data_IF_964159783762
#
_entry.id   IF_964159783762
#
_cell.length_a   1.000
_cell.length_b   1.000
_cell.length_c   1.000
_cell.angle_alpha   90.00
_cell.angle_beta   90.00
_cell.angle_gamma   90.00
#
_symmetry.space_group_name_H-M   'P 1'
#
loop_
_entity.id
_entity.type
_entity.pdbx_description
1 polymer ?
#
# COMPACT_ATOMS: atom_id res chain seq x y z
N UNK A 1 4.34 23.83 -5.28
CA UNK A 1 3.88 23.18 -4.08
C UNK A 1 3.52 21.40 -3.39
N UNK A 2 4.95 21.37 -2.87
CA UNK A 2 5.41 19.94 -2.29
C UNK A 2 4.73 19.14 -2.14
N UNK A 3 4.84 18.49 -2.95
CA UNK A 3 3.45 16.79 -2.62
C UNK A 3 4.29 16.36 -0.85
N UNK A 4 3.94 17.23 0.37
CA UNK A 4 4.11 16.20 1.51
C UNK A 4 3.45 14.83 1.08
N UNK A 5 4.29 13.97 1.27
CA UNK A 5 4.59 12.53 2.00
C UNK A 5 4.00 12.19 2.90
N UNK A 6 2.68 12.02 3.24
CA UNK A 6 2.21 12.11 4.82
C UNK A 6 1.93 10.68 5.52
N UNK A 7 3.27 10.66 5.79
CA UNK A 7 3.67 9.78 6.71
C UNK A 7 3.66 9.71 7.91
N UNK A 8 3.39 8.38 8.81
CA UNK A 8 2.86 8.62 9.98
C UNK A 8 2.80 9.62 11.01
N UNK A 9 1.74 10.53 11.24
CA UNK A 9 2.08 11.33 12.71
C UNK A 9 2.16 10.81 13.65
N UNK A 10 3.21 10.51 14.47
CA UNK A 10 3.30 10.72 15.86
C UNK A 10 3.90 11.50 16.59
N UNK A 11 2.58 12.17 16.99
CA UNK A 11 3.05 12.79 17.97
C UNK A 11 3.60 12.45 19.64
N UNK A 12 4.18 12.78 19.84
CA UNK A 12 5.18 12.71 21.04
C UNK A 12 6.07 11.71 21.69
N UNK A 13 7.42 11.95 21.57
CA UNK A 13 8.03 10.71 22.29
C UNK A 13 7.86 11.60 24.24
N UNK A 14 7.43 10.52 24.18
CA UNK A 14 7.50 9.83 26.22
C UNK A 14 5.85 9.63 26.52
N UNK A 15 5.12 8.22 26.01
CA UNK A 15 4.41 7.66 26.51
C UNK A 15 3.02 8.01 26.33
N UNK A 16 3.23 8.38 24.81
CA UNK A 16 1.68 9.11 24.05
C UNK A 16 1.29 7.52 22.85
N UNK A 17 -0.02 7.23 23.00
CA UNK A 17 -0.57 5.81 22.17
C UNK A 17 -0.65 6.65 21.03
N UNK A 18 0.08 6.34 20.11
CA UNK A 18 -0.29 6.86 18.30
C UNK A 18 -1.82 6.50 18.11
N UNK A 19 -2.69 7.71 17.52
CA UNK A 19 -4.10 7.73 17.94
C UNK A 19 -4.09 7.09 15.81
N UNK A 20 -3.80 6.81 15.24
CA UNK A 20 -3.60 6.25 14.36
C UNK A 20 -2.25 6.00 13.12
N UNK A 21 -2.14 5.16 12.03
CA UNK A 21 -1.47 5.41 11.42
C UNK A 21 -2.28 5.45 9.66
N UNK A 22 -1.75 6.33 9.25
CA UNK A 22 -2.59 6.35 7.44
C UNK A 22 -1.36 6.15 6.33
N UNK A 23 -1.32 4.69 5.54
CA UNK A 23 -0.61 4.88 4.60
C UNK A 23 -1.29 5.17 3.77
N UNK A 24 -0.66 5.99 3.02
CA UNK A 24 -0.91 6.23 1.57
C UNK A 24 -0.59 5.62 0.51
N UNK A 25 -0.42 4.90 -0.29
CA UNK A 25 0.10 4.49 -1.42
C UNK A 25 0.42 2.33 -0.85
N UNK A 26 0.67 1.54 -1.89
CA UNK A 26 0.40 0.51 -2.42
C UNK A 26 1.41 -0.31 -1.39
N UNK A 27 2.24 -0.02 -0.88
CA UNK A 27 3.13 -0.40 0.25
C UNK A 27 2.76 -0.04 1.89
N UNK A 28 2.30 1.80 1.44
CA UNK A 28 2.74 1.74 2.88
C UNK A 28 1.17 1.11 4.06
N UNK A 29 0.04 0.53 3.21
CA UNK A 29 -0.89 -0.23 3.89
C UNK A 29 -0.06 -0.92 4.67
N UNK A 30 0.81 -1.97 3.78
CA UNK A 30 1.59 -3.07 4.49
C UNK A 30 2.79 -2.13 5.79
N UNK A 31 3.21 -1.22 5.34
CA UNK A 31 3.98 -0.71 6.55
C UNK A 31 3.34 -0.57 7.51
N UNK A 32 1.94 -0.18 7.74
CA UNK A 32 0.86 0.33 8.75
C UNK A 32 1.07 -1.07 9.16
N UNK A 33 0.40 -2.04 9.26
CA UNK A 33 0.40 -3.15 9.55
C UNK A 33 0.95 -3.79 9.87
N UNK A 34 2.78 -3.80 9.64
CA UNK A 34 3.85 -4.47 10.16
C UNK A 34 4.07 -3.53 11.33
N UNK A 35 3.85 -2.01 11.32
CA UNK A 35 4.00 -0.87 12.43
C UNK A 35 3.36 -1.35 13.44
N UNK A 36 1.33 -1.83 13.16
CA UNK A 36 1.01 -2.03 14.16
C UNK A 36 1.05 -2.84 14.75
N UNK A 37 1.60 -4.05 14.24
CA UNK A 37 2.03 -5.47 15.05
C UNK A 37 3.26 -5.48 15.74
N UNK A 38 4.32 -4.65 15.72
CA UNK A 38 5.51 -4.44 16.39
C UNK A 38 5.24 -3.12 17.29
N UNK A 39 4.60 -2.79 17.08
CA UNK A 39 3.72 -1.34 18.30
C UNK A 39 2.88 -2.04 19.53
N UNK A 40 2.35 -3.14 18.99
CA UNK A 40 0.81 -3.64 19.67
C UNK A 40 0.17 -2.63 20.40
N UNK A 41 -0.26 -2.62 21.88
CA UNK A 41 -1.19 -1.64 22.58
C UNK A 41 -0.57 -0.06 22.20
N UNK A 42 0.06 0.29 21.58
CA UNK A 42 0.70 1.59 21.53
C UNK A 42 -0.11 2.36 20.02
N UNK A 43 -0.22 1.13 19.45
CA UNK A 43 -1.50 1.39 18.28
C UNK A 43 -3.42 1.46 18.41
N UNK A 44 -3.39 2.62 19.12
CA UNK A 44 -5.14 2.92 19.50
C UNK A 44 -6.20 2.81 18.31
N UNK A 45 -5.64 3.14 16.55
CA UNK A 45 -6.69 2.66 15.52
C UNK A 45 -5.66 2.71 14.71
N UNK A 46 -6.33 1.57 13.47
CA UNK A 46 -5.17 1.38 11.72
C UNK A 46 -6.58 1.81 11.42
N UNK A 47 -6.01 2.42 9.93
CA UNK A 47 -6.76 2.63 9.27
C UNK A 47 -6.40 2.69 7.60
N UNK A 48 -6.37 1.24 6.78
CA UNK A 48 -5.85 0.92 5.63
C UNK A 48 -6.66 1.45 4.83
N UNK A 49 -6.26 1.56 3.49
CA UNK A 49 -6.81 2.09 1.98
C UNK A 49 -5.80 1.08 1.27
N UNK A 50 -6.72 0.15 0.72
CA UNK A 50 -6.48 -0.78 -0.32
C UNK A 50 -5.09 -1.38 -0.42
N UNK A 51 -4.76 -2.31 0.36
CA UNK A 51 -3.24 -2.67 0.75
C UNK A 51 -3.20 -3.57 -0.74
N UNK A 52 -2.14 -3.24 -1.47
CA UNK A 52 -2.20 -4.35 -2.70
C UNK A 52 -1.94 -5.90 -2.66
N UNK A 53 -2.32 -6.48 -2.41
CA UNK A 53 -2.32 -7.73 -2.37
C UNK A 53 -2.60 -8.63 -3.07
N UNK A 54 -1.94 -9.27 -3.92
CA UNK A 54 -2.39 -10.33 -4.89
C UNK A 54 -2.19 -11.69 -4.14
N UNK A 55 -3.58 -11.98 -3.82
CA UNK A 55 -3.81 -13.42 -3.19
C UNK A 55 -4.49 -14.53 -4.36
N UNK A 56 -4.66 -14.26 -5.04
CA UNK A 56 -5.54 -15.54 -5.85
C UNK A 56 -4.90 -14.98 -7.75
N UNK A 57 -5.13 -15.40 -8.24
CA UNK A 57 -5.46 -14.90 -9.71
C UNK A 57 -5.74 -14.00 -10.59
N UNK A 58 -6.80 -13.21 -9.95
CA UNK A 58 -6.94 -11.91 -9.98
C UNK A 58 -5.99 -11.22 -10.68
N UNK A 59 -5.21 -11.18 -9.96
CA UNK A 59 -3.82 -10.59 -11.18
C UNK A 59 -2.49 -11.49 -11.33
N UNK A 60 -1.37 -11.09 -12.30
CA UNK A 60 -0.40 -11.86 -12.38
C UNK A 60 0.13 -11.66 -11.31
N UNK A 61 0.91 -12.71 -10.55
CA UNK A 61 1.80 -12.34 -9.39
C UNK A 61 2.74 -11.90 -9.62
N UNK A 62 3.58 -10.61 -8.81
CA UNK A 62 4.72 -9.89 -8.62
C UNK A 62 6.01 -11.44 -8.77
N UNK A 63 6.72 -11.14 -9.57
CA UNK A 63 8.06 -12.32 -9.81
C UNK A 63 8.96 -12.31 -8.63
N UNK A 64 9.39 -13.53 -8.14
CA UNK A 64 10.14 -14.23 -6.80
C UNK A 64 11.16 -13.09 -6.72
N UNK A 65 11.52 -13.02 -7.60
CA UNK A 65 13.57 -12.52 -7.85
C UNK A 65 12.80 -10.74 -7.99
N UNK A 66 11.31 -10.41 -8.01
CA UNK A 66 11.32 -9.23 -7.90
C UNK A 66 12.11 -7.99 -7.53
N UNK A 67 12.47 -8.09 -6.17
CA UNK A 67 13.47 -6.90 -5.35
C UNK A 67 14.82 -7.20 -5.30
N UNK A 68 15.27 -8.43 -5.98
CA UNK A 68 16.34 -8.77 -6.70
C UNK A 68 16.72 -8.15 -7.81
N UNK A 69 15.96 -7.91 -8.62
CA UNK A 69 15.34 -7.38 -10.20
C UNK A 69 15.77 -5.32 -9.86
N UNK A 70 15.24 -5.04 -8.83
CA UNK A 70 14.92 -3.68 -8.72
C UNK A 70 16.41 -3.19 -8.08
N UNK A 71 17.33 -3.96 -7.31
CA UNK A 71 18.36 -3.58 -6.89
C UNK A 71 20.03 -3.47 -7.78
N UNK A 72 19.60 -4.92 -8.93
CA UNK A 72 20.48 -4.70 -10.13
C UNK A 72 20.56 -3.65 -10.60
N UNK A 73 19.17 -3.39 -11.03
CA UNK A 73 19.02 -2.00 -11.84
C UNK A 73 19.25 -1.07 -11.25
N UNK A 74 19.11 -0.88 -10.01
CA UNK A 74 19.76 0.58 -9.01
C UNK A 74 20.84 0.81 -9.39
N UNK A 75 21.81 -0.79 -9.02
CA UNK A 75 22.92 -0.43 -8.73
C UNK A 75 23.76 -0.44 -10.24
N UNK A 76 22.79 -0.63 -11.45
CA UNK A 76 24.06 -0.42 -12.29
C UNK A 76 23.35 0.99 -13.17
N UNK A 77 22.93 1.62 -12.54
CA UNK A 77 22.09 3.05 -12.56
C UNK A 77 21.22 3.15 -13.48
N UNK A 78 20.33 2.46 -13.76
CA UNK A 78 19.65 1.72 -14.97
C UNK A 78 17.73 2.43 -13.68
N UNK A 79 17.85 3.46 -13.71
CA UNK A 79 16.77 4.39 -12.84
C UNK A 79 15.45 3.82 -13.78
N UNK A 80 15.45 4.03 -15.24
CA UNK A 80 14.24 4.16 -15.97
C UNK A 80 14.12 2.87 -16.08
N UNK A 81 14.74 1.81 -16.30
CA UNK A 81 14.18 0.49 -16.33
C UNK A 81 13.96 -0.15 -15.05
N UNK A 82 14.71 0.45 -14.11
CA UNK A 82 13.64 0.14 -12.62
C UNK A 82 12.39 0.93 -12.26
N UNK A 83 11.99 1.91 -13.01
CA UNK A 83 10.54 2.29 -12.87
C UNK A 83 9.74 1.28 -13.97
N UNK A 84 9.85 1.51 -15.16
CA UNK A 84 9.54 0.59 -15.71
C UNK A 84 9.47 -0.89 -15.46
N UNK A 85 10.44 -1.70 -14.83
CA UNK A 85 10.02 -3.16 -13.91
C UNK A 85 8.87 -3.00 -13.06
N UNK A 86 9.25 -1.67 -12.17
CA UNK A 86 8.09 -1.52 -10.95
C UNK A 86 6.64 -1.33 -11.59
N UNK A 87 6.43 -0.58 -12.81
CA UNK A 87 5.31 -0.35 -13.47
C UNK A 87 4.71 -1.42 -14.12
N UNK A 88 5.41 -2.28 -14.69
CA UNK A 88 5.15 -3.51 -15.55
C UNK A 88 4.98 -4.71 -14.26
N UNK A 89 5.67 -4.39 -13.25
CA UNK A 89 5.50 -5.58 -12.75
C UNK A 89 4.45 -5.98 -11.51
N UNK A 90 4.54 -5.04 -10.80
CA UNK A 90 3.88 -4.75 -9.85
C UNK A 90 2.31 -3.76 -9.87
N UNK A 91 2.20 -2.75 -10.90
CA UNK A 91 1.40 -2.06 -11.40
C UNK A 91 0.56 -2.80 -12.19
N UNK A 92 1.40 -3.65 -12.62
CA UNK A 92 0.59 -4.02 -14.08
C UNK A 92 -0.05 -3.78 -14.91
N UNK A 93 1.17 -2.77 -15.55
CA UNK A 93 0.57 -1.50 -16.46
C UNK A 93 0.68 -1.97 -17.78
N UNK A 94 0.49 -2.26 -18.70
CA UNK A 94 0.39 -2.70 -20.09
C UNK A 94 1.97 -1.80 -20.43
N UNK A 95 2.74 -2.51 -21.41
CA UNK A 95 4.12 -1.68 -22.06
C UNK A 95 3.80 -0.59 -23.01
N UNK A 96 2.84 -0.80 -23.72
CA UNK A 96 1.92 0.31 -24.77
C UNK A 96 1.76 1.65 -23.92
N UNK A 97 1.19 1.39 -22.95
CA UNK A 97 0.99 2.36 -22.04
C UNK A 97 2.27 3.20 -20.93
N UNK A 98 3.59 2.29 -21.00
CA UNK A 98 4.57 2.92 -20.52
C UNK A 98 5.78 3.96 -21.16
N UNK A 99 5.47 3.65 -22.44
CA UNK A 99 5.83 4.76 -23.09
C UNK A 99 5.30 6.16 -23.07
N UNK A 100 3.91 6.55 -22.94
CA UNK A 100 3.01 7.56 -22.39
C UNK A 100 3.47 8.01 -21.27
N UNK A 101 3.88 7.58 -20.15
CA UNK A 101 4.18 8.00 -18.60
C UNK A 101 5.79 8.56 -19.02
N UNK A 102 6.31 7.78 -19.64
CA UNK A 102 7.43 8.10 -20.05
C UNK A 102 7.69 9.60 -20.02
N UNK A 103 7.02 10.37 -21.16
CA UNK A 103 6.73 11.31 -21.68
C UNK A 103 6.38 12.55 -20.26
N UNK A 104 5.69 11.97 -19.81
CA UNK A 104 5.35 12.71 -18.88
C UNK A 104 6.51 13.30 -17.38
N UNK A 105 6.66 14.81 -17.22
CA UNK A 105 7.77 14.90 -16.33
C UNK A 105 7.62 14.17 -14.74
N UNK A 106 6.48 13.77 -14.54
CA UNK A 106 6.57 13.17 -13.57
C UNK A 106 6.98 11.70 -13.43
N UNK A 107 7.40 11.20 -14.49
CA UNK A 107 8.61 9.94 -15.03
C UNK A 107 10.03 10.42 -14.35
N UNK A 108 10.42 11.52 -14.30
CA UNK A 108 11.87 11.99 -13.77
C UNK A 108 11.56 11.84 -12.13
N UNK A 109 10.74 12.39 -11.66
CA UNK A 109 10.45 12.34 -10.58
C UNK A 109 10.90 10.91 -9.60
N UNK A 110 10.05 10.03 -10.36
CA UNK A 110 9.94 8.44 -9.98
C UNK A 110 11.47 7.45 -10.72
N UNK A 111 12.14 8.24 -11.39
CA UNK A 111 13.54 8.13 -11.60
C UNK A 111 14.21 8.58 -10.00
N UNK A 112 14.02 9.24 -9.77
CA UNK A 112 14.90 9.73 -8.46
C UNK A 112 14.66 8.59 -7.60
N UNK A 113 13.86 8.62 -7.18
CA UNK A 113 13.25 7.75 -6.10
C UNK A 113 13.05 6.24 -5.75
N UNK A 114 13.45 5.58 -7.63
CA UNK A 114 13.87 4.48 -8.00
C UNK A 114 14.45 3.73 -7.29
N UNK A 115 15.05 4.15 -6.14
CA UNK A 115 16.39 3.07 -5.47
C UNK A 115 15.63 2.76 -4.35
N UNK A 116 14.37 3.37 -4.20
CA UNK A 116 13.26 2.77 -2.64
C UNK A 116 12.33 2.27 -2.98
N UNK A 117 12.07 1.03 -4.43
CA UNK A 117 11.00 0.62 -5.31
C UNK A 117 11.74 -0.80 -4.49
N UNK A 118 12.91 -1.12 -4.33
CA UNK A 118 12.98 -2.61 -3.63
C UNK A 118 12.72 -2.42 -2.04
N UNK A 119 12.64 -1.33 -1.45
CA UNK A 119 12.27 -1.43 -0.34
C UNK A 119 10.57 -1.58 -0.15
N UNK A 120 9.81 -1.25 -0.86
CA UNK A 120 8.81 -1.43 -1.23
C UNK A 120 8.43 -3.08 -1.23
N UNK A 121 8.65 -3.40 -2.21
CA UNK A 121 9.12 -5.17 -2.64
C UNK A 121 9.16 -6.08 -1.30
N UNK A 122 10.34 -5.39 -0.67
CA UNK A 122 10.70 -6.06 0.75
C UNK A 122 9.62 -5.93 1.58
N UNK A 123 9.12 -4.74 1.74
CA UNK A 123 7.80 -4.96 2.56
C UNK A 123 6.64 -5.99 2.42
N UNK A 124 6.24 -5.66 1.47
CA UNK A 124 5.41 -6.40 0.44
C UNK A 124 5.37 -8.33 0.74
N UNK A 125 6.84 -8.76 1.02
CA UNK A 125 7.18 -9.93 0.82
C UNK A 125 6.37 -10.63 -0.20
N UNK A 126 6.11 -11.83 0.46
CA UNK A 126 5.03 -12.84 -0.06
C UNK A 126 3.32 -12.46 -0.78
N UNK A 127 2.84 -11.22 -0.35
CA UNK A 127 1.34 -10.75 -0.21
C UNK A 127 1.38 -10.44 -1.85
N UNK A 128 1.99 -10.47 -2.57
CA UNK A 128 1.66 -10.46 -4.12
C UNK A 128 2.62 -11.56 -4.50
N UNK A 129 2.22 -12.77 -4.16
CA UNK A 129 2.58 -14.21 -4.47
C UNK A 129 1.72 -14.66 -5.22
N UNK A 130 -0.26 -14.32 -5.36
CA UNK A 130 -0.74 -15.03 -5.71
C UNK A 130 -1.23 -16.10 -5.19
N UNK A 131 -1.22 -16.33 -3.75
CA UNK A 131 -1.02 -17.45 -2.59
C UNK A 131 -1.98 -16.38 -1.26
N UNK A 132 -2.63 -17.37 -0.58
CA UNK A 132 -3.47 -16.71 0.58
C UNK A 132 -2.86 -16.07 1.47
N UNK A 133 -2.70 -15.04 2.40
CA UNK A 133 -1.86 -14.31 3.41
C UNK A 133 -1.75 -15.05 4.20
N UNK A 134 -0.58 -14.92 4.79
CA UNK A 134 0.18 -15.96 5.87
C UNK A 134 -0.48 -15.41 7.34
N UNK A 135 -1.65 -16.16 7.83
CA UNK A 135 -2.00 -16.42 9.32
C UNK A 135 -1.28 -15.74 10.31
N UNK A 136 0.08 -15.83 10.35
CA UNK A 136 0.75 -15.23 11.66
C UNK A 136 1.79 -14.19 11.50
N UNK A 137 1.50 -13.51 10.24
CA UNK A 137 1.91 -12.60 10.07
C UNK A 137 2.33 -11.07 10.90
N UNK A 138 0.82 -11.03 11.22
CA UNK A 138 0.43 -9.65 11.75
C UNK A 138 -0.40 -10.21 12.91
N UNK A 139 0.06 -9.48 14.31
CA UNK A 139 -0.55 -9.81 15.48
C UNK A 139 -1.22 -8.53 15.94
N UNK A 140 -2.57 -8.01 15.35
CA UNK A 140 -2.74 -6.31 15.21
C UNK A 140 -4.78 -6.00 16.34
N UNK A 141 -3.77 -5.84 17.60
CA UNK A 141 -5.19 -5.68 18.17
C UNK A 141 -5.95 -4.48 18.20
N UNK A 142 -5.71 -3.07 17.38
CA UNK A 142 -6.01 -2.37 17.56
C UNK A 142 -7.16 -2.49 16.43
N UNK A 143 -8.44 -1.43 16.74
CA UNK A 143 -9.63 -1.17 16.19
C UNK A 143 -9.08 -1.32 14.85
N UNK A 144 -9.68 -1.61 13.34
CA UNK A 144 -8.74 -1.76 12.05
C UNK A 144 -10.23 -1.48 10.96
N UNK A 145 -9.71 0.01 10.38
CA UNK A 145 -10.78 0.15 9.11
C UNK A 145 -9.81 0.07 8.10
N UNK A 146 -10.85 -0.84 6.83
CA UNK A 146 -10.36 -1.30 5.89
C UNK A 146 -11.26 -0.70 4.95
N UNK A 147 -10.27 0.01 3.91
CA UNK A 147 -11.31 1.13 3.23
C UNK A 147 -10.74 0.63 1.51
N UNK A 148 -11.81 0.42 0.94
CA UNK A 148 -11.62 0.04 -0.32
C UNK A 148 -12.89 0.98 -1.41
N UNK A 149 -12.59 1.39 -2.47
CA UNK A 149 -13.34 2.53 -3.27
C UNK A 149 -14.41 1.21 -4.56
N UNK A 150 -15.16 1.36 -4.10
CA UNK A 150 -16.59 0.61 -5.15
C UNK A 150 -15.97 0.39 -6.47
N UNK A 151 -14.86 1.22 -7.25
CA UNK A 151 -14.47 1.38 -8.66
C UNK A 151 -13.62 0.36 -8.66
N UNK A 152 -12.56 0.16 -7.57
CA UNK A 152 -11.40 -0.61 -7.74
C UNK A 152 -11.95 -2.11 -7.89
N UNK A 153 -9.83 -2.22 -8.89
CA UNK A 153 -10.16 -3.49 -9.22
C UNK A 153 -10.16 -4.80 -8.01
N UNK A 154 -10.99 -5.65 -8.74
CA UNK A 154 -11.12 -7.00 -7.65
C UNK A 154 -9.81 -6.98 -6.70
N UNK A 155 -8.68 -7.31 -7.00
CA UNK A 155 -7.56 -8.01 -6.12
C UNK A 155 -7.56 -6.94 -4.72
N UNK A 156 -8.20 -5.37 -4.81
CA UNK A 156 -8.58 -4.96 -3.29
C UNK A 156 -9.48 -5.18 -2.23
N UNK A 157 -10.69 -5.50 -2.97
CA UNK A 157 -11.40 -6.04 -2.74
C UNK A 157 -11.39 -7.68 -1.70
N UNK A 158 -10.73 -8.67 -2.63
CA UNK A 158 -9.98 -9.92 -2.03
C UNK A 158 -9.31 -9.32 -1.01
N UNK A 159 -8.19 -8.96 -0.98
CA UNK A 159 -7.00 -8.65 0.04
C UNK A 159 -7.44 -8.03 1.01
N UNK A 160 -8.79 -7.08 1.34
CA UNK A 160 -9.65 -6.27 2.39
C UNK A 160 -10.67 -7.55 3.13
N UNK A 161 -11.40 -8.51 2.10
CA UNK A 161 -11.94 -9.92 2.44
C UNK A 161 -10.87 -11.10 3.31
N UNK A 162 -9.63 -11.14 2.69
CA UNK A 162 -8.62 -11.76 3.71
C UNK A 162 -7.96 -11.18 4.91
N UNK A 163 -7.79 -9.80 4.79
CA UNK A 163 -7.75 -9.15 6.09
C UNK A 163 -8.58 -9.14 7.24
N UNK A 164 -9.49 -8.85 7.11
CA UNK A 164 -10.92 -8.96 7.94
C UNK A 164 -11.43 -10.24 8.75
N UNK A 165 -11.01 -11.08 7.88
CA UNK A 165 -10.44 -12.46 8.79
C UNK A 165 -9.73 -12.42 9.52
N UNK A 166 -8.68 -11.98 9.30
CA UNK A 166 -6.97 -12.14 9.93
C UNK A 166 -7.08 -11.55 11.24
N UNK A 167 -7.37 -10.25 11.07
CA UNK A 167 -7.42 -9.14 12.15
C UNK A 167 -8.63 -8.97 12.61
N UNK A 168 -8.43 -9.42 14.74
CA UNK A 168 -9.73 -9.87 14.69
C UNK A 168 -11.23 -8.69 15.36
N UNK A 169 -10.48 -7.27 14.90
CA UNK A 169 -10.93 -6.21 14.92
C UNK A 169 -11.65 -5.43 13.91
N UNK A 170 -11.11 -5.90 12.72
CA UNK A 170 -11.10 -5.33 11.82
C UNK A 170 -12.41 -5.19 10.97
N UNK A 171 -12.64 -3.84 10.59
CA UNK A 171 -14.06 -3.91 9.85
C UNK A 171 -14.01 -3.50 8.26
N UNK A 172 -14.37 -3.60 7.26
CA UNK A 172 -14.42 -3.13 5.87
C UNK A 172 -15.05 -1.57 5.64
N UNK A 173 -15.02 -1.13 4.91
CA UNK A 173 -15.69 0.19 4.56
C UNK A 173 -15.92 0.39 2.82
N UNK A 174 -16.30 0.22 1.67
CA UNK A 174 -16.33 0.60 0.73
C UNK A 174 -16.91 2.02 0.66
N UNK A 175 -15.94 2.82 -0.18
CA UNK A 175 -16.48 3.85 -0.73
C UNK A 175 -17.36 4.57 -1.80
N UNK A 176 -18.11 4.59 -1.94
CA UNK A 176 -19.02 4.94 -3.04
C UNK A 176 -18.78 5.54 -4.54
N UNK A 177 -18.80 5.28 -5.84
CA UNK A 177 -18.26 5.63 -6.57
C UNK A 177 -16.71 6.35 -6.65
N UNK A 178 -15.88 5.65 -5.45
CA UNK A 178 -14.47 6.08 -4.98
C UNK A 178 -13.71 4.53 -6.23
N UNK A 179 -12.19 4.92 -6.36
CA UNK A 179 -11.43 4.16 -6.99
C UNK A 179 -9.58 4.40 -6.08
N UNK A 180 -8.84 3.65 -6.83
CA UNK A 180 -7.70 3.68 -5.88
C UNK A 180 -7.04 4.67 -5.86
N UNK A 181 -6.84 5.81 -6.95
CA UNK A 181 -6.85 7.34 -7.00
C UNK A 181 -7.73 8.19 -5.62
N UNK A 182 -8.35 7.46 -4.91
CA UNK A 182 -9.34 8.69 -4.06
C UNK A 182 -8.49 9.09 -2.84
N UNK A 183 -7.41 8.89 -2.69
CA UNK A 183 -6.43 9.67 -1.83
C UNK A 183 -5.33 10.97 -2.70
N UNK A 184 -5.76 10.81 -3.61
CA UNK A 184 -5.11 12.25 -4.68
C UNK A 184 -6.46 12.90 -5.11
N UNK A 185 -8.00 12.19 -5.87
CA UNK A 185 -9.06 13.01 -6.20
C UNK A 185 -10.23 12.98 -5.20
N UNK A 186 -9.91 12.41 -4.06
CA UNK A 186 -11.21 12.59 -3.05
C UNK A 186 -10.46 12.26 -1.90
N UNK A 187 -9.72 12.79 -1.26
CA UNK A 187 -9.36 12.96 0.09
C UNK A 187 -9.93 13.54 0.98
N UNK A 188 -11.18 14.18 1.23
CA UNK A 188 -12.33 14.54 2.12
C UNK A 188 -12.96 13.23 2.02
N UNK A 189 -13.20 12.90 1.06
CA UNK A 189 -14.21 11.33 1.53
C UNK A 189 -13.38 10.26 2.23
N UNK A 190 -12.38 10.01 1.97
CA UNK A 190 -11.31 9.47 3.11
C UNK A 190 -11.43 10.04 4.47
N UNK A 191 -11.03 11.32 4.34
CA UNK A 191 -10.82 11.67 6.31
C UNK A 191 -12.31 11.99 6.57
N UNK A 192 -13.24 12.32 5.86
CA UNK A 192 -14.58 12.11 6.71
C UNK A 192 -14.62 10.30 6.93
N UNK A 193 -14.43 9.62 6.42
CA UNK A 193 -14.61 7.99 6.72
C UNK A 193 -13.54 8.02 7.50
N UNK A 194 -12.79 8.28 7.55
CA UNK A 194 -11.77 7.99 9.05
C UNK A 194 -12.56 8.44 10.25
N UNK A 195 -12.56 9.88 10.25
CA UNK A 195 -13.33 11.00 11.47
C UNK A 195 -14.84 10.09 11.72
N UNK A 196 -15.67 9.81 11.19
CA UNK A 196 -16.25 8.77 11.42
C UNK A 196 -16.49 7.42 12.17
N UNK A 197 -15.49 6.89 11.61
CA UNK A 197 -15.18 5.19 12.18
C UNK A 197 -15.19 5.19 13.82
N UNK A 198 -16.19 4.40 13.85
CA UNK A 198 -16.27 4.24 15.52
C UNK A 198 -16.47 2.94 15.74
N UNK A 199 -15.65 1.92 16.37
CA UNK A 199 -15.99 0.65 16.54
C UNK A 199 -15.88 0.72 18.24
#
# INVERSE_FOLDING_TARGET
MGSRCLFCFADGFKGQRFKWARANNRSGAVLALEAASLLGDRVTKLYLYEPPFIINDSRKPVPADYVQQLNSLTEAGKRSEAVEYFVSEALGIPDEFIGYMKADPSWNKMKDLSHTLAYDGLIMGTTQSGKPLPTNRWVVNAPTLIMTGENSEPLFHDAAQALVKLLPKAAIHTLGGQDHSAVITAPEVLAKTVVDFEL
#
